data_IF_733255474691
#
_entry.id   IF_733255474691
#
_cell.length_a   1.000
_cell.length_b   1.000
_cell.length_c   1.000
_cell.angle_alpha   90.00
_cell.angle_beta   90.00
_cell.angle_gamma   90.00
#
_symmetry.space_group_name_H-M   'P 1'
#
loop_
_entity.id
_entity.type
_entity.pdbx_description
1 polymer ?
#
# COMPACT_ATOMS: atom_id res chain seq x y z
N UNK A 1 0.46 21.78 15.58
CA UNK A 1 1.12 20.47 15.29
C UNK A 1 -0.15 20.09 14.92
N UNK A 2 0.01 19.30 13.68
CA UNK A 2 -1.27 17.99 12.98
C UNK A 2 -0.85 17.08 13.79
N UNK A 3 -2.00 16.49 13.98
CA UNK A 3 -2.38 15.23 14.94
C UNK A 3 -2.13 13.74 13.75
N UNK A 4 -1.32 13.07 14.47
CA UNK A 4 -1.40 11.91 13.15
C UNK A 4 -2.33 10.61 13.67
N UNK A 5 -3.11 10.37 12.95
CA UNK A 5 -3.83 9.58 13.53
C UNK A 5 -3.53 7.96 13.67
N UNK A 6 -2.65 8.16 12.47
CA UNK A 6 -2.45 6.50 12.59
C UNK A 6 -1.22 7.14 11.01
N UNK A 7 0.05 5.45 11.39
CA UNK A 7 0.80 5.63 10.63
C UNK A 7 1.54 3.92 9.92
N UNK A 8 1.05 3.96 9.00
CA UNK A 8 1.23 2.19 8.21
C UNK A 8 2.71 1.95 8.89
N UNK A 9 3.48 2.57 8.79
CA UNK A 9 4.83 2.22 8.62
C UNK A 9 5.53 2.28 10.51
N UNK A 10 4.73 2.64 11.14
CA UNK A 10 4.52 2.60 12.56
C UNK A 10 4.70 1.55 13.32
N UNK A 11 5.12 0.26 13.77
CA UNK A 11 4.70 -0.69 14.64
C UNK A 11 3.80 -0.70 15.74
N UNK A 12 3.65 0.67 16.31
CA UNK A 12 2.60 1.30 17.43
C UNK A 12 1.42 1.52 16.67
N UNK A 13 1.42 1.59 15.46
CA UNK A 13 0.42 1.96 14.87
C UNK A 13 -0.28 0.60 14.18
N UNK A 14 0.26 -0.29 13.85
CA UNK A 14 -0.10 -2.00 12.89
C UNK A 14 0.81 -2.59 13.10
N UNK A 15 0.39 -3.56 13.79
CA UNK A 15 1.56 -4.73 14.24
C UNK A 15 1.16 -6.26 13.86
N UNK A 16 1.81 -6.87 12.99
CA UNK A 16 2.66 -6.94 12.13
C UNK A 16 3.35 -6.10 11.23
N UNK A 17 4.35 -5.67 11.31
CA UNK A 17 4.81 -4.40 9.95
C UNK A 17 5.00 -5.24 8.80
N UNK A 18 4.07 -4.75 7.78
CA UNK A 18 4.05 -5.41 5.70
C UNK A 18 3.02 -6.36 6.21
N UNK A 19 3.37 -7.47 4.82
CA UNK A 19 2.73 -8.50 4.77
C UNK A 19 2.68 -9.62 6.09
N UNK A 20 1.37 -10.22 5.97
CA UNK A 20 1.11 -11.18 7.09
C UNK A 20 0.61 -12.31 6.22
N UNK A 21 0.87 -13.26 7.07
CA UNK A 21 -0.16 -14.80 6.71
C UNK A 21 -1.25 -14.69 6.91
N UNK A 22 -1.67 -15.67 6.27
CA UNK A 22 -3.08 -15.80 6.32
C UNK A 22 -3.43 -16.65 7.84
N UNK A 23 -4.56 -16.23 8.49
CA UNK A 23 -4.59 -16.99 9.71
C UNK A 23 -3.81 -16.07 10.89
N UNK A 24 -3.02 -15.27 10.58
CA UNK A 24 -2.13 -14.25 11.15
C UNK A 24 -3.13 -13.22 11.93
N UNK A 25 -3.05 -13.11 13.37
CA UNK A 25 -3.40 -11.74 13.96
C UNK A 25 -2.88 -10.19 13.56
N UNK A 26 -3.40 -9.49 12.89
CA UNK A 26 -2.73 -8.35 12.84
C UNK A 26 -3.72 -7.01 14.19
N UNK A 27 -2.83 -6.62 14.69
CA UNK A 27 -3.26 -5.02 15.67
C UNK A 27 -3.58 -4.42 14.93
N UNK A 28 -4.42 -3.39 14.63
CA UNK A 28 -4.56 -1.71 13.85
C UNK A 28 -4.45 -0.67 15.37
N UNK A 29 -4.00 0.07 15.86
CA UNK A 29 -4.17 1.06 16.69
C UNK A 29 -4.60 2.82 16.01
N UNK A 30 -5.36 3.62 16.50
CA UNK A 30 -5.97 4.12 15.94
C UNK A 30 -5.82 5.74 16.98
N UNK A 31 -5.46 6.65 16.99
CA UNK A 31 -5.44 7.97 17.52
C UNK A 31 -6.44 8.79 17.33
N UNK A 32 -6.72 9.45 18.13
CA UNK A 32 -7.79 10.59 17.80
C UNK A 32 -8.37 11.87 18.52
N UNK A 33 -8.09 12.94 18.15
CA UNK A 33 -8.00 13.96 19.20
C UNK A 33 -9.82 14.41 19.90
N UNK A 34 -9.45 14.68 20.90
CA UNK A 34 -10.59 14.61 21.78
C UNK A 34 -11.52 15.87 21.19
N UNK A 35 -10.79 16.75 20.48
CA UNK A 35 -11.82 18.09 19.78
C UNK A 35 -12.84 17.54 18.75
N UNK A 36 -12.55 16.69 18.10
CA UNK A 36 -13.16 15.87 17.24
C UNK A 36 -14.32 15.48 17.77
N UNK A 37 -15.04 15.31 19.08
CA UNK A 37 -15.89 14.98 19.94
C UNK A 37 -16.09 13.39 20.21
N UNK A 38 -17.32 12.89 19.70
CA UNK A 38 -17.69 11.90 19.99
C UNK A 38 -17.68 11.11 18.44
N UNK A 39 -17.02 9.85 18.74
CA UNK A 39 -16.32 8.90 17.82
C UNK A 39 -16.53 7.64 17.74
N UNK A 40 -17.24 6.99 16.68
CA UNK A 40 -16.96 5.28 16.66
C UNK A 40 -16.29 4.82 15.80
N UNK A 41 -15.06 4.50 15.72
CA UNK A 41 -14.16 4.05 14.85
C UNK A 41 -14.58 2.62 14.40
N UNK A 42 -14.41 2.52 12.61
CA UNK A 42 -14.29 1.25 12.70
C UNK A 42 -13.37 0.94 11.68
N UNK A 43 -12.93 -0.06 11.39
CA UNK A 43 -11.57 -0.09 10.14
C UNK A 43 -12.67 -1.51 9.12
N UNK A 44 -12.31 -0.48 8.24
CA UNK A 44 -13.05 -0.78 6.87
C UNK A 44 -11.99 -1.99 5.92
N UNK A 45 -12.10 -2.86 5.81
CA UNK A 45 -11.07 -4.17 5.25
C UNK A 45 -12.11 -4.24 4.25
N UNK A 46 -11.19 -4.23 2.82
CA UNK A 46 -11.80 -4.97 1.46
C UNK A 46 -11.03 -5.70 0.94
N UNK A 47 -11.32 -6.75 0.77
CA UNK A 47 -10.22 -7.87 -0.04
C UNK A 47 -10.87 -7.70 -1.68
N UNK A 48 -9.89 -7.51 -2.37
CA UNK A 48 -9.60 -6.93 -3.90
C UNK A 48 -10.77 -7.86 -4.64
N UNK A 49 -11.68 -7.06 -4.88
CA UNK A 49 -13.26 -7.34 -5.65
C UNK A 49 -14.25 -7.90 -4.67
N UNK A 50 -14.24 -8.26 -3.62
CA UNK A 50 -15.20 -8.55 -2.37
C UNK A 50 -15.79 -7.22 -1.46
N UNK A 51 -17.00 -7.42 -0.96
CA UNK A 51 -17.34 -6.31 -0.24
C UNK A 51 -16.58 -5.64 0.76
N UNK A 52 -16.74 -4.59 1.10
CA UNK A 52 -16.01 -4.29 2.49
C UNK A 52 -16.70 -4.50 3.97
N UNK A 53 -15.67 -5.07 4.60
CA UNK A 53 -16.24 -5.34 5.93
C UNK A 53 -15.81 -4.56 7.08
N UNK A 54 -16.89 -4.32 7.95
CA UNK A 54 -16.93 -3.11 9.16
C UNK A 54 -16.39 -3.72 10.47
N UNK A 55 -15.27 -3.56 10.83
CA UNK A 55 -14.78 -4.06 11.83
C UNK A 55 -14.60 -2.88 13.14
N UNK A 56 -15.70 -2.74 14.44
CA UNK A 56 -15.50 -1.81 15.33
C UNK A 56 -14.06 -1.65 16.38
N UNK A 57 -14.12 -0.91 16.09
CA UNK A 57 -12.72 -1.03 17.28
C UNK A 57 -13.03 -0.83 18.54
N UNK A 58 -12.55 -0.85 19.34
CA UNK A 58 -12.33 -0.96 20.86
C UNK A 58 -11.57 0.21 21.38
N UNK A 59 -12.02 1.32 22.62
CA UNK A 59 -11.65 2.27 22.96
C UNK A 59 -10.59 1.47 24.08
N UNK A 60 -9.64 1.67 24.04
CA UNK A 60 -8.24 1.00 24.97
C UNK A 60 -8.07 2.29 26.09
N UNK A 61 -8.24 3.79 25.75
CA UNK A 61 -7.98 4.29 27.03
C UNK A 61 -7.88 5.96 26.43
N UNK A 62 -7.21 6.67 27.37
CA UNK A 62 -7.28 8.19 26.68
C UNK A 62 -5.60 8.91 27.27
N UNK A 63 -5.20 9.18 26.74
CA UNK A 63 -3.99 10.57 27.42
C UNK A 63 -4.47 11.59 26.77
N UNK A 64 -3.92 13.07 27.59
CA UNK A 64 -4.30 14.12 27.46
C UNK A 64 -4.72 14.67 26.29
N UNK A 65 -5.94 15.08 26.01
CA UNK A 65 -6.24 15.31 24.86
C UNK A 65 -6.63 14.55 23.45
N UNK A 66 -6.44 13.24 24.01
CA UNK A 66 -6.10 12.25 22.77
C UNK A 66 -6.74 10.35 23.22
N UNK A 67 -8.10 10.02 21.92
CA UNK A 67 -8.25 8.85 22.44
C UNK A 67 -7.89 7.51 21.87
N UNK A 68 -7.43 6.68 22.30
CA UNK A 68 -7.01 5.38 21.82
C UNK A 68 -8.20 4.28 21.47
N UNK A 69 -7.91 3.93 20.38
CA UNK A 69 -8.71 2.69 19.93
C UNK A 69 -7.97 1.67 19.53
N UNK A 70 -7.40 0.44 19.51
CA UNK A 70 -7.65 -0.84 19.05
C UNK A 70 -8.50 -1.79 18.40
N UNK A 71 -7.83 -2.48 17.33
CA UNK A 71 -8.42 -3.45 16.88
C UNK A 71 -7.51 -4.50 16.42
N UNK A 72 -7.78 -5.92 16.46
CA UNK A 72 -7.12 -7.30 15.91
C UNK A 72 -7.99 -7.61 15.49
N UNK A 73 -7.75 -8.21 13.70
CA UNK A 73 -8.33 -9.15 12.70
C UNK A 73 -7.49 -10.00 12.50
N UNK A 74 -8.17 -11.01 12.03
CA UNK A 74 -7.59 -12.30 11.60
C UNK A 74 -7.62 -12.82 10.16
N UNK A 75 -7.12 -11.72 9.01
CA UNK A 75 -7.91 -12.84 7.74
C UNK A 75 -7.33 -13.95 7.21
N UNK A 76 -8.17 -15.00 7.29
CA UNK A 76 -8.21 -16.22 7.10
C UNK A 76 -7.58 -16.25 5.27
N UNK A 77 -7.87 -15.85 4.56
CA UNK A 77 -7.63 -15.74 3.19
C UNK A 77 -6.71 -15.42 2.32
N UNK A 78 -5.26 -15.43 2.02
CA UNK A 78 -4.59 -14.95 1.50
C UNK A 78 -5.35 -13.96 -0.43
N UNK A 79 -4.55 -12.88 0.00
CA UNK A 79 -4.77 -12.09 -1.30
C UNK A 79 -4.37 -10.59 -0.51
N UNK A 80 -5.00 -9.64 -1.68
CA UNK A 80 -4.87 -8.28 -1.38
C UNK A 80 -6.16 -7.49 -0.92
N UNK A 81 -5.88 -7.22 0.28
CA UNK A 81 -6.42 -6.41 0.76
C UNK A 81 -6.54 -4.78 1.17
N UNK A 82 -7.57 -4.30 0.96
CA UNK A 82 -7.52 -2.15 1.04
C UNK A 82 -8.50 -2.06 2.02
N UNK A 83 -7.65 -0.92 3.06
CA UNK A 83 -8.09 -0.34 4.49
C UNK A 83 -8.16 1.24 4.53
N UNK A 84 -8.92 1.35 5.39
CA UNK A 84 -9.61 2.98 6.06
C UNK A 84 -9.87 2.83 7.32
N UNK A 85 -10.23 3.94 7.86
CA UNK A 85 -10.59 3.88 8.85
C UNK A 85 -11.91 4.85 8.64
N UNK A 86 -13.14 4.30 9.46
CA UNK A 86 -14.77 5.12 8.90
C UNK A 86 -14.73 5.60 10.61
N UNK A 87 -14.96 6.93 11.12
CA UNK A 87 -14.99 7.46 12.34
C UNK A 87 -16.85 7.58 12.43
N UNK A 88 -18.04 7.03 12.03
CA UNK A 88 -19.33 6.78 11.89
C UNK A 88 -20.04 8.06 12.50
N UNK A 89 -19.62 9.24 12.51
CA UNK A 89 -20.03 10.42 13.13
C UNK A 89 -20.65 11.26 12.21
N UNK A 90 -19.94 11.45 10.94
CA UNK A 90 -20.37 12.46 9.93
C UNK A 90 -19.76 12.27 8.73
N UNK A 91 -19.55 11.08 8.40
CA UNK A 91 -18.70 10.92 7.25
C UNK A 91 -17.32 11.60 7.04
N UNK A 92 -16.75 10.80 8.23
CA UNK A 92 -15.54 11.37 8.16
C UNK A 92 -14.77 10.02 8.72
N UNK A 93 -13.59 10.10 7.40
CA UNK A 93 -12.78 9.33 7.08
C UNK A 93 -11.28 9.49 7.42
N UNK A 94 -10.33 8.25 7.55
CA UNK A 94 -9.17 8.54 7.69
C UNK A 94 -8.58 7.32 6.82
N UNK A 95 -7.86 8.23 5.73
CA UNK A 95 -7.37 7.73 4.31
C UNK A 95 -5.95 7.77 4.54
N UNK A 96 -5.20 7.21 3.69
CA UNK A 96 -4.11 7.16 3.61
C UNK A 96 -2.98 8.32 2.32
N UNK A 97 -2.16 9.36 3.20
CA UNK A 97 -1.25 10.02 2.70
C UNK A 97 -0.62 9.00 1.54
N UNK A 98 0.54 9.94 0.82
CA UNK A 98 1.72 9.24 -0.12
C UNK A 98 2.99 8.84 0.89
N UNK A 99 2.88 9.48 2.05
CA UNK A 99 4.18 9.25 3.29
C UNK A 99 3.59 7.96 3.93
N UNK A 100 2.12 7.11 4.10
CA UNK A 100 1.55 6.23 4.57
C UNK A 100 0.95 6.97 6.15
N UNK A 101 1.00 8.33 6.82
CA UNK A 101 0.20 8.73 7.60
C UNK A 101 -1.04 8.54 7.23
N UNK A 102 -1.93 8.84 8.16
CA UNK A 102 -3.56 8.94 7.86
C UNK A 102 -3.85 10.09 8.13
N UNK A 103 -4.59 11.08 7.11
CA UNK A 103 -5.37 12.50 7.02
C UNK A 103 -6.86 12.16 7.47
N UNK A 104 -7.56 12.70 7.92
CA UNK A 104 -8.96 13.13 8.06
C UNK A 104 -9.40 13.79 6.39
N UNK A 105 -10.31 13.15 6.46
CA UNK A 105 -10.90 13.85 4.87
C UNK A 105 -12.63 13.38 5.17
N UNK A 106 -13.18 14.08 4.30
CA UNK A 106 -14.69 13.95 4.29
C UNK A 106 -14.85 13.69 2.91
N UNK A 107 -14.10 13.48 1.92
CA UNK A 107 -14.73 12.53 0.72
C UNK A 107 -13.76 11.55 0.53
N UNK A 108 -14.03 10.80 -0.23
CA UNK A 108 -13.06 9.78 -0.73
C UNK A 108 -11.22 9.84 -0.92
N UNK A 109 -10.82 8.92 -0.40
CA UNK A 109 -9.49 8.56 -0.41
C UNK A 109 -8.40 7.58 -0.91
N UNK A 110 -7.13 7.34 -0.58
CA UNK A 110 -6.64 6.09 -0.67
C UNK A 110 -6.56 5.17 0.56
N UNK A 111 -6.64 3.84 0.14
CA UNK A 111 -6.79 3.61 1.41
C UNK A 111 -5.32 2.60 1.19
N UNK A 112 -5.14 2.39 2.79
CA UNK A 112 -3.91 1.31 3.08
C UNK A 112 -4.12 0.08 2.34
N UNK A 113 -2.86 -0.18 1.89
CA UNK A 113 -2.59 -1.88 1.35
C UNK A 113 -2.17 -2.55 2.88
N UNK A 114 -3.04 -3.81 2.51
CA UNK A 114 -2.20 -5.15 3.63
C UNK A 114 -2.04 -6.62 2.40
N UNK A 115 -1.19 -6.61 1.85
CA UNK A 115 -0.98 -7.73 1.41
C UNK A 115 -0.43 -9.36 2.67
N UNK A 116 -2.29 -10.06 2.47
CA UNK A 116 -1.85 -11.92 2.89
C UNK A 116 -1.53 -12.64 2.12
N UNK A 117 -0.72 -13.49 2.51
CA UNK A 117 0.14 -14.43 1.87
C UNK A 117 -0.26 -15.85 2.20
N UNK A 118 -0.37 -17.13 1.73
CA UNK A 118 -0.14 -17.94 1.91
C UNK A 118 0.72 -18.70 2.58
N UNK A 119 -0.22 -19.96 3.90
CA UNK A 119 0.68 -19.97 4.77
C UNK A 119 1.78 -20.69 4.89
N UNK A 120 1.88 -21.22 3.90
CA UNK A 120 2.91 -22.60 3.05
C UNK A 120 3.81 -21.81 1.99
N UNK A 121 3.61 -20.71 1.82
CA UNK A 121 4.48 -19.78 0.95
C UNK A 121 5.86 -19.92 1.16
N UNK A 122 6.79 -19.99 0.90
CA UNK A 122 8.29 -19.79 1.08
C UNK A 122 9.26 -19.17 -0.27
N UNK A 123 9.60 -18.04 0.56
CA UNK A 123 10.82 -16.92 -0.58
C UNK A 123 12.09 -18.07 -0.64
N UNK A 124 12.57 -18.59 -1.78
CA UNK A 124 13.90 -19.69 -2.35
C UNK A 124 15.03 -18.66 -1.16
N UNK A 125 15.61 -19.74 -0.50
CA UNK A 125 16.83 -19.38 0.34
C UNK A 125 18.18 -18.68 -1.05
N UNK A 126 18.06 -18.46 -1.92
CA UNK A 126 19.11 -17.62 -2.92
C UNK A 126 18.54 -16.43 -2.74
N UNK A 127 17.38 -16.17 -2.36
CA UNK A 127 17.09 -14.93 -2.42
C UNK A 127 16.70 -14.21 -1.45
N UNK A 128 16.86 -15.00 -0.14
CA UNK A 128 16.93 -14.39 1.19
C UNK A 128 18.40 -13.63 1.22
N UNK A 129 18.24 -12.49 1.97
CA UNK A 129 19.34 -11.55 2.22
C UNK A 129 20.35 -11.57 1.09
N UNK A 130 19.49 -11.57 -0.20
CA UNK A 130 20.54 -11.10 -1.59
C UNK A 130 19.82 -9.67 -2.19
N UNK A 131 20.76 -8.53 -2.80
CA UNK A 131 20.60 -7.74 -3.63
C UNK A 131 19.73 -8.05 -4.66
N UNK A 132 18.71 -7.97 -5.26
CA UNK A 132 18.10 -7.98 -6.57
C UNK A 132 18.75 -6.81 -7.59
N UNK A 133 19.30 -6.48 -8.57
CA UNK A 133 19.37 -5.86 -9.34
C UNK A 133 18.56 -5.85 -10.75
N UNK A 134 17.50 -5.20 -11.12
CA UNK A 134 17.04 -4.58 -12.38
C UNK A 134 17.49 -3.96 -13.36
N UNK A 135 18.13 -4.76 -14.23
CA UNK A 135 18.82 -3.96 -15.17
C UNK A 135 17.83 -3.92 -16.41
N UNK A 136 17.30 -2.62 -17.08
CA UNK A 136 16.63 -1.69 -18.29
C UNK A 136 17.78 -1.81 -19.47
N UNK A 137 18.52 -2.68 -20.36
CA UNK A 137 19.54 -2.22 -20.77
C UNK A 137 18.96 -1.28 -21.89
N UNK A 138 17.81 -0.42 -21.67
CA UNK A 138 17.83 0.19 -22.76
C UNK A 138 18.01 2.01 -22.06
N UNK A 139 18.10 1.98 -21.09
CA UNK A 139 18.28 2.94 -19.97
C UNK A 139 19.73 2.78 -18.75
N UNK A 140 20.32 1.58 -19.22
CA UNK A 140 21.22 1.80 -18.57
C UNK A 140 22.82 2.22 -19.22
N UNK A 141 23.36 1.87 -20.09
CA UNK A 141 24.92 2.06 -20.58
C UNK A 141 25.12 1.78 -21.93
N UNK A 142 25.33 2.53 -22.91
CA UNK A 142 25.33 2.10 -24.55
C UNK A 142 26.99 1.90 -24.17
N UNK A 143 27.31 0.56 -24.42
CA UNK A 143 28.82 0.20 -24.23
C UNK A 143 29.10 0.76 -25.77
N UNK A 144 28.53 1.01 -26.66
CA UNK A 144 29.58 1.41 -28.31
C UNK A 144 28.39 2.77 -28.66
N UNK A 145 28.83 3.80 -28.64
CA UNK A 145 28.31 5.36 -29.27
C UNK A 145 27.77 4.54 -30.70
N UNK A 146 26.81 5.13 -31.47
CA UNK A 146 26.75 5.32 -32.84
C UNK A 146 26.53 3.78 -33.00
N UNK A 147 24.98 2.90 -32.49
CA UNK A 147 24.39 1.78 -33.13
C UNK A 147 23.30 2.89 -34.14
N UNK A 148 23.56 2.19 -35.34
CA UNK A 148 22.12 2.64 -36.27
C UNK A 148 20.96 2.15 -35.32
N UNK A 149 19.90 3.11 -35.15
CA UNK A 149 18.77 2.98 -34.96
C UNK A 149 17.99 1.78 -36.18
N UNK A 150 17.58 0.27 -35.48
CA UNK A 150 17.78 -0.54 -36.36
C UNK A 150 16.27 -0.99 -36.54
N UNK A 151 15.06 0.11 -35.80
CA UNK A 151 13.56 0.15 -36.00
C UNK A 151 13.31 1.17 -36.10
N UNK A 152 12.54 1.43 -37.06
CA UNK A 152 11.50 2.74 -37.72
C UNK A 152 10.22 3.13 -36.92
N UNK A 153 9.70 1.84 -36.10
CA UNK A 153 8.60 1.47 -35.74
C UNK A 153 8.71 2.76 -33.71
N UNK A 154 9.63 2.41 -33.62
CA UNK A 154 9.99 2.69 -32.63
C UNK A 154 10.11 4.14 -31.80
N UNK A 155 10.21 4.57 -31.16
CA UNK A 155 10.70 6.08 -30.20
C UNK A 155 11.97 5.88 -29.61
N UNK A 156 12.91 6.39 -29.95
CA UNK A 156 14.15 6.34 -28.97
C UNK A 156 14.49 7.58 -28.50
N UNK A 157 14.75 8.18 -27.35
CA UNK A 157 14.69 9.28 -27.02
C UNK A 157 16.45 9.24 -26.28
N UNK A 158 16.83 10.08 -26.75
CA UNK A 158 18.20 10.56 -26.31
C UNK A 158 18.19 11.45 -25.10
N UNK A 159 17.14 11.74 -24.58
CA UNK A 159 17.20 11.88 -22.79
C UNK A 159 16.57 10.42 -22.00
N UNK A 160 17.79 10.28 -21.45
CA UNK A 160 17.13 9.10 -20.30
C UNK A 160 16.58 9.65 -19.05
N UNK A 161 16.48 10.95 -18.79
CA UNK A 161 15.98 11.28 -17.42
C UNK A 161 13.98 11.80 -17.75
N UNK A 162 13.48 11.85 -18.87
CA UNK A 162 12.45 12.31 -19.29
C UNK A 162 11.48 11.07 -19.24
N UNK A 163 10.23 11.36 -18.62
CA UNK A 163 9.10 10.41 -18.55
C UNK A 163 8.94 9.71 -18.97
N UNK A 164 8.72 8.33 -18.69
CA UNK A 164 8.42 7.22 -19.18
C UNK A 164 6.84 7.46 -19.97
N UNK A 165 7.08 6.77 -21.23
CA UNK A 165 5.52 7.22 -21.82
C UNK A 165 5.04 6.17 -21.83
N UNK A 166 3.71 6.14 -21.42
CA UNK A 166 2.56 5.19 -21.24
C UNK A 166 2.17 4.23 -22.00
N UNK A 167 1.96 4.57 -22.99
CA UNK A 167 1.35 4.34 -24.10
C UNK A 167 2.00 3.33 -25.19
N UNK A 168 3.39 3.47 -24.54
CA UNK A 168 4.32 2.16 -25.13
C UNK A 168 4.18 0.99 -24.61
N UNK A 169 3.53 0.88 -23.63
CA UNK A 169 3.73 -0.66 -22.66
C UNK A 169 2.55 -1.40 -22.99
N UNK A 170 1.69 -0.81 -23.87
CA UNK A 170 0.38 -1.61 -24.20
C UNK A 170 0.29 -1.76 -25.28
N UNK A 171 1.15 -1.02 -26.79
CA UNK A 171 1.16 -0.99 -28.37
C UNK A 171 2.41 -2.36 -28.60
N UNK A 172 3.47 -2.76 -27.87
CA UNK A 172 4.33 -3.35 -28.26
C UNK A 172 4.04 -4.52 -27.58
N UNK A 173 4.09 -5.14 -28.79
CA UNK A 173 4.09 -7.23 -28.52
C UNK A 173 5.55 -7.30 -27.49
N UNK A 174 5.21 -8.39 -26.63
CA UNK A 174 6.64 -8.77 -26.09
C UNK A 174 7.33 -10.12 -26.91
N UNK A 175 8.78 -9.98 -26.73
CA UNK A 175 9.22 -10.21 -27.30
C UNK A 175 8.69 -12.25 -27.18
N UNK A 176 8.26 -13.03 -26.67
CA UNK A 176 7.56 -13.75 -25.59
C UNK A 176 6.58 -14.16 -26.95
N UNK A 177 5.56 -13.47 -27.21
CA UNK A 177 4.37 -13.69 -28.05
C UNK A 177 4.71 -13.90 -29.50
N UNK A 178 6.16 -13.77 -30.03
CA UNK A 178 6.20 -14.24 -31.37
C UNK A 178 6.57 -15.19 -31.34
N UNK A 179 5.43 -16.31 -31.18
CA UNK A 179 5.56 -17.74 -31.81
C UNK A 179 6.02 -18.29 -33.10
#
# INVERSE_FOLDING_TARGET
MSHTFYNSLDLTCKSPFGAVKAGQPVTFNLTVPEDLGYVDPHLVLTKDREDPVHYRMEFTGQTPKVNHFALTVTPTTSGLYFYHFDLYTDFRRIYRTPGGEGVLSWTDGQDWQLTVYEPDFKTPDWLKNGTMYQIFPDRFCEGKPNKAMPFADRIYRADKTGEPYFCLLYTSPRPRDRG
#
